data_IF_093435662627
#
_entry.id   IF_093435662627
#
_cell.length_a   1.000
_cell.length_b   1.000
_cell.length_c   1.000
_cell.angle_alpha   90.00
_cell.angle_beta   90.00
_cell.angle_gamma   90.00
#
_symmetry.space_group_name_H-M   'P 1'
#
loop_
_entity.id
_entity.type
_entity.pdbx_description
1 polymer ?
#
# COMPACT_ATOMS: atom_id res chain seq x y z
N UNK A 1 -11.10 -1.46 32.29
CA UNK A 1 -10.52 -2.23 31.34
C UNK A 1 -10.31 -1.84 30.18
N UNK A 2 -10.33 -0.20 29.70
CA UNK A 2 -11.41 0.31 29.28
C UNK A 2 -11.19 0.22 27.50
N UNK A 3 -11.76 -0.26 27.03
CA UNK A 3 -12.38 -0.18 25.33
C UNK A 3 -12.15 1.42 24.81
N UNK A 4 -11.09 2.08 24.72
CA UNK A 4 -10.36 3.41 24.00
C UNK A 4 -11.51 2.87 22.39
N UNK A 5 -12.40 3.47 22.25
CA UNK A 5 -13.15 3.41 21.25
C UNK A 5 -12.40 4.65 20.21
N UNK A 6 -11.46 3.90 19.40
CA UNK A 6 -10.21 4.61 18.15
C UNK A 6 -11.46 5.03 17.02
N UNK A 7 -11.46 6.56 16.89
CA UNK A 7 -12.34 7.78 16.24
C UNK A 7 -12.48 6.97 14.43
N UNK A 8 -12.89 7.19 13.60
CA UNK A 8 -13.39 6.82 12.26
C UNK A 8 -11.86 6.81 11.31
N UNK A 9 -11.34 6.11 11.18
CA UNK A 9 -10.11 5.72 10.47
C UNK A 9 -10.27 6.26 8.75
N UNK A 10 -9.46 7.09 8.45
CA UNK A 10 -9.66 7.69 7.51
C UNK A 10 -9.35 6.67 6.21
N UNK A 11 -9.95 6.20 5.30
CA UNK A 11 -9.84 5.23 4.33
C UNK A 11 -8.33 6.06 3.12
N UNK A 12 -7.44 5.32 2.49
CA UNK A 12 -6.79 5.75 1.52
C UNK A 12 -6.48 4.62 0.66
N UNK A 13 -7.05 5.09 -0.58
CA UNK A 13 -6.74 3.75 -1.78
C UNK A 13 -5.78 4.51 -2.27
N UNK A 14 -4.66 3.38 -3.15
CA UNK A 14 -3.41 3.72 -3.21
C UNK A 14 -3.74 3.04 -4.89
N UNK A 15 -3.39 3.44 -6.47
CA UNK A 15 -3.67 2.49 -7.33
C UNK A 15 -2.65 2.68 -7.75
N UNK A 16 -2.06 1.43 -8.05
CA UNK A 16 -0.50 1.27 -8.93
C UNK A 16 0.10 0.23 -7.69
N UNK A 17 0.55 -0.81 -8.14
CA UNK A 17 1.30 -1.68 -7.30
C UNK A 17 3.00 -1.45 -7.25
N UNK A 18 3.23 -0.48 -8.09
CA UNK A 18 4.43 -0.21 -8.76
C UNK A 18 5.32 0.16 -7.47
N UNK A 19 6.83 0.61 -7.81
CA UNK A 19 7.54 1.33 -6.73
C UNK A 19 7.17 2.45 -6.26
N UNK A 20 6.45 3.21 -6.91
CA UNK A 20 5.85 4.69 -6.27
C UNK A 20 4.50 4.20 -5.32
N UNK A 21 4.08 3.31 -5.99
CA UNK A 21 2.68 3.24 -4.96
C UNK A 21 3.05 2.40 -3.39
N UNK A 22 3.58 1.53 -3.50
CA UNK A 22 4.85 0.62 -2.71
C UNK A 22 5.64 1.57 -1.34
N UNK A 23 6.03 2.26 -2.11
CA UNK A 23 6.56 3.73 -1.46
C UNK A 23 5.60 4.89 -0.64
N UNK A 24 4.87 5.24 -1.11
CA UNK A 24 3.57 5.83 -0.52
C UNK A 24 2.97 5.17 0.27
N UNK A 25 2.64 4.06 0.29
CA UNK A 25 1.65 2.90 1.02
C UNK A 25 2.38 2.78 2.03
N UNK A 26 3.47 2.43 2.42
CA UNK A 26 4.53 2.27 3.57
C UNK A 26 4.89 3.64 4.26
N UNK A 27 4.84 5.38 3.15
CA UNK A 27 4.75 6.21 3.99
C UNK A 27 3.76 6.56 4.84
N UNK A 28 2.85 6.16 3.91
CA UNK A 28 0.76 6.91 4.67
C UNK A 28 1.10 5.55 5.70
N UNK A 29 1.08 4.42 5.63
CA UNK A 29 0.80 3.36 7.12
C UNK A 29 2.14 3.74 8.00
N UNK A 30 3.22 4.40 7.66
CA UNK A 30 4.36 4.84 9.27
C UNK A 30 3.96 6.29 9.68
N UNK A 31 3.45 6.94 9.06
CA UNK A 31 2.47 8.70 9.27
C UNK A 31 1.34 8.23 10.09
N UNK A 32 0.64 7.17 9.42
CA UNK A 32 -0.61 6.85 10.25
C UNK A 32 -0.28 6.19 11.47
N UNK A 33 1.07 5.51 12.32
CA UNK A 33 1.23 4.97 12.86
C UNK A 33 2.19 5.98 13.93
N UNK A 34 2.30 7.43 14.27
CA UNK A 34 2.47 8.36 15.06
C UNK A 34 2.58 8.11 16.34
N UNK A 35 4.03 8.73 16.67
CA UNK A 35 4.28 8.11 18.85
C UNK A 35 2.93 9.44 19.54
N UNK A 36 1.91 8.81 19.25
CA UNK A 36 0.98 9.91 20.15
C UNK A 36 0.61 8.74 22.00
N UNK A 37 0.92 9.05 22.58
CA UNK A 37 0.67 9.34 24.37
C UNK A 37 -0.63 10.12 24.35
N UNK A 38 -1.83 9.82 23.83
CA UNK A 38 -3.33 10.93 24.15
C UNK A 38 -4.22 10.91 23.14
N UNK A 39 -4.52 12.22 22.68
CA UNK A 39 -5.40 12.73 21.84
C UNK A 39 -4.51 12.87 19.84
N UNK A 40 -3.67 13.01 20.31
CA UNK A 40 -2.76 12.92 18.84
C UNK A 40 -2.16 11.19 18.50
N UNK A 41 -2.59 10.01 18.90
CA UNK A 41 -2.04 9.11 18.59
C UNK A 41 -2.54 8.80 17.09
N UNK A 42 -1.65 8.87 16.30
CA UNK A 42 -1.50 8.54 14.54
C UNK A 42 -2.82 9.24 13.69
N UNK A 43 -2.28 9.74 13.11
CA UNK A 43 -3.71 9.68 12.28
C UNK A 43 -4.84 9.04 12.01
N UNK A 44 -4.73 7.83 12.38
CA UNK A 44 -5.48 6.53 11.80
C UNK A 44 -5.94 6.12 10.51
N UNK A 45 -4.38 6.50 9.37
CA UNK A 45 -5.07 5.87 8.22
C UNK A 45 -5.25 4.31 8.27
N UNK A 46 -6.10 3.74 7.34
CA UNK A 46 -6.26 2.75 6.69
C UNK A 46 -5.98 2.49 4.84
N UNK A 47 -5.28 1.88 4.81
CA UNK A 47 -4.33 1.66 3.51
C UNK A 47 -4.51 0.79 3.13
N UNK A 48 -5.48 0.84 1.60
CA UNK A 48 -5.67 -0.33 0.90
C UNK A 48 -4.17 0.14 -0.52
N UNK A 49 -3.39 -0.79 -1.18
CA UNK A 49 -3.18 -0.28 -2.24
C UNK A 49 -3.63 -1.47 -2.88
N UNK A 50 -3.84 -1.14 -4.35
CA UNK A 50 -4.66 -1.84 -5.48
C UNK A 50 -3.31 -2.00 -6.37
N UNK A 51 -2.93 -3.15 -6.99
CA UNK A 51 -2.26 -3.45 -8.28
C UNK A 51 -2.65 -4.90 -8.96
N UNK A 52 -2.49 -4.40 -10.43
CA UNK A 52 -3.35 -4.97 -11.45
C UNK A 52 -1.73 -6.77 -11.18
N UNK A 53 -0.85 -6.15 -11.06
CA UNK A 53 -0.35 -7.27 -11.41
C UNK A 53 0.13 -8.18 -10.12
N UNK A 54 0.22 -9.84 -10.21
CA UNK A 54 -0.04 -10.96 -9.18
C UNK A 54 1.49 -10.58 -8.34
N UNK A 55 2.21 -10.47 -9.02
CA UNK A 55 3.63 -10.41 -8.20
C UNK A 55 3.37 -9.25 -7.12
N UNK A 56 4.42 -9.59 -6.36
CA UNK A 56 4.90 -8.17 -4.66
C UNK A 56 5.57 -7.15 -5.77
N UNK A 57 5.71 -6.29 -5.81
CA UNK A 57 6.23 -4.81 -6.21
C UNK A 57 7.65 -4.77 -5.78
N UNK A 58 7.96 -4.30 -7.08
CA UNK A 58 9.66 -4.87 -7.62
C UNK A 58 10.29 -3.86 -7.88
N UNK A 59 11.96 -3.76 -7.99
CA UNK A 59 12.97 -2.66 -8.79
C UNK A 59 12.34 -2.94 -10.17
N UNK A 60 12.02 -2.27 -10.92
CA UNK A 60 12.06 -2.49 -12.53
C UNK A 60 13.27 -2.28 -13.17
N UNK A 61 13.79 -1.46 -12.26
CA UNK A 61 15.36 -1.09 -13.50
C UNK A 61 16.08 -2.42 -13.11
N UNK A 62 16.10 -2.94 -12.25
CA UNK A 62 16.89 -4.40 -12.27
C UNK A 62 16.31 -5.65 -12.54
N UNK A 63 15.29 -5.36 -13.68
CA UNK A 63 14.37 -6.40 -14.23
C UNK A 63 15.37 -7.44 -15.42
N UNK A 64 16.25 -6.52 -15.79
CA UNK A 64 16.71 -7.15 -16.53
C UNK A 64 17.68 -8.06 -16.39
N UNK A 65 18.34 -7.88 -15.32
CA UNK A 65 19.00 -8.54 -14.37
C UNK A 65 18.71 -9.51 -14.48
N UNK A 66 17.34 -9.85 -13.46
CA UNK A 66 16.53 -10.91 -13.63
C UNK A 66 16.61 -11.55 -14.85
N UNK A 67 15.87 -11.15 -15.93
CA UNK A 67 15.31 -12.17 -16.97
C UNK A 67 17.42 -12.50 -17.88
N UNK A 68 17.92 -11.68 -17.58
CA UNK A 68 19.44 -12.37 -18.10
C UNK A 68 20.21 -13.49 -17.14
N UNK A 69 19.61 -13.60 -15.67
CA UNK A 69 19.56 -14.74 -14.76
C UNK A 69 20.99 -14.09 -13.61
N UNK A 70 21.04 -13.18 -13.42
CA UNK A 70 22.17 -12.06 -12.68
C UNK A 70 21.54 -12.60 -11.55
N UNK A 71 20.15 -12.21 -11.31
CA UNK A 71 19.60 -11.88 -9.81
C UNK A 71 18.33 -12.62 -9.86
N UNK A 72 17.95 -13.27 -8.75
CA UNK A 72 16.86 -14.09 -8.62
C UNK A 72 16.12 -13.05 -8.38
N UNK A 73 14.70 -13.27 -8.72
CA UNK A 73 13.26 -12.19 -8.81
C UNK A 73 13.03 -11.66 -7.00
N UNK A 74 13.66 -12.88 -6.06
CA UNK A 74 13.47 -12.02 -5.07
C UNK A 74 14.49 -10.91 -4.55
N UNK A 75 15.51 -10.65 -4.95
CA UNK A 75 16.77 -9.58 -5.16
C UNK A 75 15.70 -8.06 -5.10
N UNK A 76 14.93 -8.09 -6.50
CA UNK A 76 14.21 -7.25 -6.72
C UNK A 76 13.22 -6.88 -6.04
N UNK A 77 12.64 -7.62 -5.51
CA UNK A 77 11.51 -7.16 -4.28
C UNK A 77 11.72 -6.21 -3.23
N UNK A 78 10.77 -5.33 -3.59
CA UNK A 78 10.43 -3.89 -2.50
C UNK A 78 9.97 -4.18 -1.14
N UNK A 79 10.44 -3.80 -0.19
CA UNK A 79 9.63 -4.31 1.26
C UNK A 79 8.41 -3.82 1.34
N UNK A 80 7.78 -5.18 1.77
CA UNK A 80 6.34 -4.86 1.81
C UNK A 80 5.74 -3.97 3.14
N UNK A 81 4.72 -2.88 2.82
CA UNK A 81 4.10 -2.28 3.14
C UNK A 81 3.02 -3.13 4.47
N UNK A 82 3.76 -3.37 5.35
CA UNK A 82 3.67 -4.62 6.67
C UNK A 82 2.07 -4.37 7.13
N UNK A 83 1.54 -3.37 7.15
CA UNK A 83 0.18 -2.27 7.52
C UNK A 83 -0.57 -1.90 6.48
N UNK A 84 -0.24 -1.43 5.25
CA UNK A 84 -1.50 -1.52 4.31
C UNK A 84 -2.10 -3.34 3.82
N UNK A 85 -3.71 -2.98 3.63
CA UNK A 85 -3.77 -4.27 2.78
C UNK A 85 -3.70 -3.73 1.49
N UNK A 86 -3.23 -5.48 0.38
CA UNK A 86 -2.22 -4.92 -0.85
C UNK A 86 -3.29 -6.24 -1.32
N UNK A 87 -4.01 -5.56 -2.55
CA UNK A 87 -4.52 -6.14 -3.82
C UNK A 87 -3.87 -6.36 -4.60
N UNK A 88 -3.44 -7.44 -4.86
CA UNK A 88 -2.35 -8.04 -6.07
C UNK A 88 -3.01 -9.20 -6.90
N UNK A 89 -3.21 -9.09 -8.33
CA UNK A 89 -3.55 -9.51 -9.37
C UNK A 89 -5.24 -8.25 -9.31
N UNK A 90 -5.45 -7.44 -8.95
CA UNK A 90 -6.74 -6.66 -8.96
C UNK A 90 -6.45 -5.47 -9.69
N UNK A 91 -7.39 -5.35 -10.83
CA UNK A 91 -7.45 -4.12 -11.52
C UNK A 91 -8.37 -2.99 -11.13
N UNK A 92 -8.03 -1.49 -10.43
CA UNK A 92 -8.48 -0.31 -10.39
C UNK A 92 -9.31 -0.18 -12.08
N UNK A 93 -10.36 -0.05 -12.17
CA UNK A 93 -11.11 0.47 -13.94
C UNK A 93 -11.92 1.95 -13.38
N UNK A 94 -12.28 1.83 -12.31
CA UNK A 94 -12.94 3.40 -12.54
C UNK A 94 -12.85 4.06 -10.88
N UNK A 95 -12.89 5.33 -10.83
CA UNK A 95 -13.20 6.16 -9.79
C UNK A 95 -13.98 6.58 -9.53
N UNK A 96 -14.78 6.79 -9.11
CA UNK A 96 -16.11 7.51 -8.78
C UNK A 96 -15.75 7.99 -7.47
N UNK A 97 -15.46 9.76 -7.73
CA UNK A 97 -15.09 10.69 -6.93
C UNK A 97 -16.17 11.41 -6.20
N UNK A 98 -17.60 11.22 -6.60
CA UNK A 98 -18.84 11.69 -5.57
C UNK A 98 -19.15 10.52 -4.49
N UNK A 99 -19.27 9.45 -5.19
CA UNK A 99 -19.42 8.06 -3.83
C UNK A 99 -17.87 7.83 -3.22
N UNK A 100 -16.72 8.50 -4.01
CA UNK A 100 -15.38 8.14 -3.18
C UNK A 100 -15.15 6.56 -2.97
N UNK A 101 -14.98 5.94 -4.55
CA UNK A 101 -14.98 4.64 -3.95
C UNK A 101 -13.85 4.52 -5.69
N UNK A 102 -13.05 3.15 -5.46
CA UNK A 102 -12.53 3.04 -6.58
C UNK A 102 -13.03 1.40 -7.03
N UNK A 103 -13.82 1.46 -8.23
CA UNK A 103 -14.12 0.18 -9.14
C UNK A 103 -13.17 -0.78 -9.43
N UNK A 104 -12.77 -2.37 -8.81
CA UNK A 104 -12.27 -3.35 -9.55
C UNK A 104 -12.52 -4.22 -10.08
N UNK A 105 -11.54 -4.69 -11.49
CA UNK A 105 -12.34 -6.39 -11.70
C UNK A 105 -11.59 -7.29 -11.19
#
# INVERSE_FOLDING_TARGET
MDSVSRGPRRRVVVVGGGMAGARLAGQLTAAGRGPGTGADAGTGLDVTLVGDEPHAPYNRVLLADVLAGRYAPEVVTLPAARTARVLRGVRAVRIDRGRRRAVCE
#
